data_IF_379886010064
#
_entry.id   IF_379886010064
#
_cell.length_a   1.000
_cell.length_b   1.000
_cell.length_c   1.000
_cell.angle_alpha   90.00
_cell.angle_beta   90.00
_cell.angle_gamma   90.00
#
_symmetry.space_group_name_H-M   'P 1'
#
loop_
_entity.id
_entity.type
_entity.pdbx_description
1 polymer ?
#
# COMPACT_ATOMS: atom_id res chain seq x y z
N UNK A 1 -17.89 -7.98 -32.12
CA UNK A 1 -16.87 -7.67 -31.53
C UNK A 1 -17.60 -6.43 -30.69
N UNK A 2 -17.76 -6.13 -29.29
CA UNK A 2 -18.78 -5.32 -28.33
C UNK A 2 -17.32 -4.08 -28.30
N UNK A 3 -17.53 -2.93 -28.26
CA UNK A 3 -17.20 -1.62 -28.57
C UNK A 3 -16.93 -1.27 -27.37
N UNK A 4 -17.82 -1.63 -26.05
CA UNK A 4 -17.45 -1.20 -24.80
C UNK A 4 -16.69 -2.30 -24.26
N UNK A 5 -16.05 -3.26 -25.01
CA UNK A 5 -14.99 -4.16 -24.11
C UNK A 5 -13.77 -3.37 -24.86
N UNK A 6 -13.15 -3.13 -26.05
CA UNK A 6 -12.43 -2.08 -26.66
C UNK A 6 -11.56 -1.21 -26.00
N UNK A 7 -13.11 -0.25 -25.56
CA UNK A 7 -12.90 1.36 -24.24
C UNK A 7 -11.96 0.34 -22.72
N UNK A 8 -12.84 -0.35 -22.22
CA UNK A 8 -11.77 -1.13 -21.14
C UNK A 8 -10.66 -1.72 -21.63
N UNK A 9 -10.25 -2.26 -22.77
CA UNK A 9 -9.19 -2.42 -23.01
C UNK A 9 -8.07 -1.58 -23.44
N UNK A 10 -8.54 -0.48 -23.77
CA UNK A 10 -7.45 0.43 -23.74
C UNK A 10 -7.54 1.61 -22.74
N UNK A 11 -8.34 1.34 -21.43
CA UNK A 11 -8.47 1.73 -20.12
C UNK A 11 -7.28 1.23 -19.10
N UNK A 12 -7.38 -0.38 -19.13
CA UNK A 12 -6.36 -0.96 -18.73
C UNK A 12 -4.77 -0.95 -18.94
N UNK A 13 -4.70 -0.24 -20.62
CA UNK A 13 -3.47 -0.44 -21.13
C UNK A 13 -2.52 1.03 -20.40
N UNK A 14 -3.68 2.08 -20.47
CA UNK A 14 -3.56 3.40 -20.09
C UNK A 14 -3.25 2.99 -18.57
N UNK A 15 -3.53 2.40 -17.58
CA UNK A 15 -3.69 2.21 -16.29
C UNK A 15 -2.21 1.45 -15.85
N UNK A 16 -1.82 0.60 -16.74
CA UNK A 16 -0.33 -0.13 -16.49
C UNK A 16 0.66 1.16 -16.90
N UNK A 17 0.27 1.92 -17.83
CA UNK A 17 1.61 2.70 -17.84
C UNK A 17 1.46 3.66 -16.66
N UNK A 18 0.46 4.23 -15.85
CA UNK A 18 0.56 4.92 -14.92
C UNK A 18 1.14 4.37 -13.41
N UNK A 19 1.37 3.09 -13.29
CA UNK A 19 1.94 2.63 -11.96
C UNK A 19 3.05 2.57 -12.18
N UNK A 20 4.24 2.50 -13.15
CA UNK A 20 5.27 2.57 -12.94
C UNK A 20 6.43 4.01 -13.26
N UNK A 21 5.60 4.86 -12.59
CA UNK A 21 5.82 5.88 -11.90
C UNK A 21 5.90 6.75 -10.61
N UNK A 22 5.19 5.84 -9.72
CA UNK A 22 5.11 6.55 -8.59
C UNK A 22 5.96 6.57 -7.09
N UNK A 23 7.32 7.17 -7.93
CA UNK A 23 7.72 8.07 -6.79
C UNK A 23 6.62 8.95 -5.93
N UNK A 24 6.65 8.64 -4.51
CA UNK A 24 5.90 8.98 -3.52
C UNK A 24 5.59 10.58 -3.69
N UNK A 25 4.74 11.46 -4.17
CA UNK A 25 4.68 12.92 -3.79
C UNK A 25 4.33 13.13 -2.22
N UNK A 26 5.13 13.39 -1.87
CA UNK A 26 4.95 14.42 -0.70
C UNK A 26 4.01 15.40 -0.84
N UNK A 27 2.47 14.54 -0.86
CA UNK A 27 1.33 15.85 -1.48
C UNK A 27 1.27 16.24 0.03
N UNK A 28 1.54 17.46 0.47
CA UNK A 28 0.89 18.36 1.64
C UNK A 28 -0.42 18.37 0.77
N UNK A 29 -1.67 17.92 1.30
CA UNK A 29 -2.74 17.92 0.65
C UNK A 29 -3.49 18.35 2.14
N UNK A 30 -3.50 19.88 1.70
CA UNK A 30 -4.57 20.72 2.42
C UNK A 30 -5.82 19.93 2.37
N UNK A 31 -5.94 19.05 3.83
CA UNK A 31 -6.85 18.30 4.37
C UNK A 31 -8.07 19.40 5.12
N UNK A 32 -9.08 19.23 4.36
CA UNK A 32 -10.18 19.81 5.50
C UNK A 32 -9.98 19.56 6.71
N UNK A 33 -9.61 20.04 7.74
CA UNK A 33 -9.94 19.89 9.29
C UNK A 33 -11.19 18.91 9.50
N UNK A 34 -11.22 17.79 9.20
CA UNK A 34 -11.92 16.79 10.16
C UNK A 34 -11.59 16.70 11.68
N UNK A 35 -12.61 17.71 12.49
CA UNK A 35 -12.10 17.86 13.53
C UNK A 35 -12.79 16.88 14.02
N UNK A 36 -11.94 15.79 14.65
CA UNK A 36 -12.84 14.44 15.27
C UNK A 36 -12.97 14.79 16.44
N UNK A 37 -14.16 15.06 17.32
CA UNK A 37 -14.93 15.30 18.73
C UNK A 37 -14.04 14.69 19.90
N UNK A 38 -13.19 15.33 20.82
CA UNK A 38 -12.90 14.68 21.17
C UNK A 38 -13.68 13.69 22.14
N UNK A 39 -13.41 12.38 22.38
CA UNK A 39 -14.48 11.58 23.56
C UNK A 39 -14.23 12.37 25.13
N UNK A 40 -13.80 12.86 25.51
CA UNK A 40 -14.06 13.58 26.94
C UNK A 40 -13.93 15.28 26.66
N UNK A 41 -14.73 15.93 27.48
CA UNK A 41 -14.73 17.08 27.54
C UNK A 41 -13.10 18.01 27.98
N UNK A 42 -12.63 18.82 27.28
CA UNK A 42 -11.36 19.59 27.48
C UNK A 42 -10.43 19.61 29.14
N UNK A 43 -11.89 19.77 29.86
CA UNK A 43 -11.11 20.34 31.30
C UNK A 43 -11.56 19.00 32.22
N UNK A 44 -11.65 17.58 31.64
CA UNK A 44 -11.35 16.35 32.53
C UNK A 44 -10.34 15.55 32.46
N UNK A 45 -9.81 15.52 33.95
CA UNK A 45 -8.54 14.57 33.55
C UNK A 45 -8.21 13.56 32.99
N UNK A 46 -7.24 13.71 32.17
CA UNK A 46 -6.93 12.29 31.41
C UNK A 46 -6.33 11.65 31.87
N UNK A 47 -6.13 10.30 31.94
CA UNK A 47 -5.13 8.96 32.31
C UNK A 47 -4.38 8.80 31.08
N UNK A 48 -3.09 8.08 31.53
CA UNK A 48 -2.16 7.70 30.18
C UNK A 48 -2.49 7.02 29.35
N UNK A 49 -3.71 6.07 29.56
CA UNK A 49 -4.16 5.26 28.97
C UNK A 49 -4.63 5.65 27.93
N UNK A 50 -5.58 6.39 28.17
CA UNK A 50 -6.48 7.58 27.80
C UNK A 50 -6.25 8.31 26.78
N UNK A 51 -5.29 9.04 26.71
CA UNK A 51 -3.95 9.69 26.09
C UNK A 51 -3.66 8.65 24.86
N UNK A 52 -3.17 7.93 25.14
CA UNK A 52 -2.39 6.81 24.36
C UNK A 52 -3.49 6.14 23.55
N UNK A 53 -5.13 5.91 23.94
CA UNK A 53 -6.36 5.63 22.70
C UNK A 53 -6.33 6.61 22.24
N UNK A 54 -6.51 8.08 22.47
CA UNK A 54 -7.16 8.96 21.90
C UNK A 54 -5.95 9.66 20.55
N UNK A 55 -4.49 9.41 20.88
CA UNK A 55 -2.89 9.19 19.62
C UNK A 55 -3.25 8.37 18.56
N UNK A 56 -3.64 7.13 19.06
CA UNK A 56 -4.02 6.17 18.35
C UNK A 56 -5.24 6.74 17.44
N UNK A 57 -6.44 7.07 17.54
CA UNK A 57 -7.10 6.91 17.07
C UNK A 57 -7.73 8.42 16.28
N UNK A 58 -6.68 8.88 16.62
CA UNK A 58 -6.77 10.79 16.19
C UNK A 58 -5.66 11.32 15.41
N UNK A 59 -4.23 10.84 15.52
CA UNK A 59 -3.62 10.96 14.87
C UNK A 59 -3.71 10.50 13.00
N UNK A 60 -3.04 11.84 12.48
CA UNK A 60 -3.08 12.36 11.30
C UNK A 60 -2.09 11.01 10.21
N UNK A 61 -0.99 10.21 11.14
CA UNK A 61 -0.70 9.23 10.18
C UNK A 61 -1.58 8.61 10.36
N UNK A 62 -1.59 7.63 11.36
CA UNK A 62 -3.19 6.38 11.17
C UNK A 62 -4.04 6.72 10.20
N UNK A 63 -4.80 8.06 9.72
CA UNK A 63 -5.76 7.98 9.23
C UNK A 63 -4.93 8.04 7.70
N UNK A 64 -3.62 8.83 7.55
CA UNK A 64 -3.30 8.41 6.39
C UNK A 64 -2.89 6.76 5.91
N UNK A 65 -2.04 6.17 6.87
CA UNK A 65 -1.72 4.27 6.50
C UNK A 65 -3.28 3.65 6.23
N UNK A 66 -4.31 4.56 7.06
CA UNK A 66 -5.62 3.60 6.44
C UNK A 66 -6.02 4.31 5.02
N UNK A 67 -6.04 5.40 4.27
CA UNK A 67 -6.17 5.41 3.12
C UNK A 67 -5.13 4.69 2.33
N UNK A 68 -3.86 4.65 2.67
CA UNK A 68 -2.92 4.10 1.36
C UNK A 68 -3.34 2.03 1.65
N UNK A 69 -3.97 1.75 2.88
CA UNK A 69 -3.85 0.52 2.89
C UNK A 69 -5.55 0.27 1.87
N UNK A 70 -6.59 0.51 1.61
CA UNK A 70 -7.55 1.00 1.24
C UNK A 70 -7.61 1.16 -0.05
N UNK A 71 -6.43 2.01 -0.58
CA UNK A 71 -5.75 1.86 -2.14
C UNK A 71 -5.29 0.86 -2.48
N UNK A 72 -4.01 0.24 -1.77
CA UNK A 72 -3.44 -0.68 -2.16
C UNK A 72 -4.85 -2.17 -2.22
N UNK A 73 -5.74 -2.28 -1.10
CA UNK A 73 -6.79 -3.33 -1.43
C UNK A 73 -7.37 -2.85 -2.77
N UNK A 74 -8.06 -1.72 -3.09
CA UNK A 74 -8.65 -1.53 -4.31
C UNK A 74 -7.41 -1.60 -5.41
N UNK A 75 -6.29 -1.69 -5.58
CA UNK A 75 -5.07 -2.00 -6.45
C UNK A 75 -5.10 -3.89 -6.79
N UNK A 76 -5.15 -4.00 -5.32
CA UNK A 76 -5.41 -5.83 -5.46
C UNK A 76 -6.92 -5.93 -6.37
N UNK A 77 -7.94 -5.60 -5.94
CA UNK A 77 -9.11 -5.86 -6.57
C UNK A 77 -8.57 -5.82 -8.07
N UNK A 78 -8.41 -4.53 -8.24
CA UNK A 78 -8.09 -4.14 -9.96
C UNK A 78 -7.48 -5.24 -10.63
N UNK A 79 -6.18 -5.29 -9.91
CA UNK A 79 -5.67 -6.94 -10.53
C UNK A 79 -5.95 -8.00 -10.95
N UNK A 80 -6.99 -8.31 -9.78
CA UNK A 80 -7.88 -10.05 -10.25
C UNK A 80 -9.04 -10.17 -10.93
N UNK A 81 -9.57 -8.43 -10.88
CA UNK A 81 -10.78 -8.16 -12.07
C UNK A 81 -9.85 -8.54 -13.58
N UNK A 82 -8.22 -7.45 -13.73
CA UNK A 82 -7.82 -7.70 -14.97
C UNK A 82 -7.31 -9.32 -15.34
N UNK A 83 -6.87 -10.24 -14.37
CA UNK A 83 -6.56 -11.49 -14.36
C UNK A 83 -7.79 -12.41 -14.65
N UNK A 84 -9.12 -11.95 -14.15
CA UNK A 84 -10.48 -12.92 -14.29
C UNK A 84 -10.65 -12.09 -16.78
N UNK A 85 -10.88 -11.17 -16.29
CA UNK A 85 -11.46 -10.15 -17.67
C UNK A 85 -10.11 -11.13 -19.17
N UNK A 86 -8.61 -11.39 -18.59
CA UNK A 86 -7.85 -12.18 -19.48
C UNK A 86 -8.02 -13.31 -19.80
N UNK A 87 -8.69 -14.05 -18.51
CA UNK A 87 -9.16 -15.50 -19.13
C UNK A 87 -9.79 -15.94 -19.59
N UNK A 88 -11.04 -14.38 -19.39
CA UNK A 88 -12.49 -14.44 -20.16
C UNK A 88 -12.57 -14.24 -21.45
N UNK A 89 -11.36 -13.50 -21.88
CA UNK A 89 -10.77 -13.35 -23.20
C UNK A 89 -10.39 -14.51 -24.01
N UNK A 90 -9.04 -15.00 -23.25
CA UNK A 90 -8.69 -16.46 -23.81
C UNK A 90 -9.89 -17.54 -24.27
N UNK A 91 -11.00 -17.71 -23.33
CA UNK A 91 -11.81 -18.79 -23.27
C UNK A 91 -12.91 -18.02 -24.29
N UNK A 92 -12.94 -16.87 -24.50
CA UNK A 92 -13.79 -16.47 -25.89
C UNK A 92 -13.25 -16.30 -27.06
N UNK A 93 -11.97 -16.60 -27.19
CA UNK A 93 -11.43 -16.39 -28.67
C UNK A 93 -10.89 -18.25 -28.93
N UNK A 94 -10.82 -18.73 -28.14
CA UNK A 94 -11.45 -20.37 -27.69
C UNK A 94 -12.23 -20.78 -28.34
N UNK A 95 -13.14 -20.35 -28.12
CA UNK A 95 -14.92 -20.45 -27.90
C UNK A 95 -15.35 -19.76 -29.77
N UNK A 96 -14.36 -18.70 -30.02
CA UNK A 96 -14.74 -17.99 -31.48
C UNK A 96 -13.88 -19.54 -32.55
N UNK A 97 -13.05 -19.73 -32.06
CA UNK A 97 -11.99 -20.42 -32.61
C UNK A 97 -12.58 -22.19 -32.85
N UNK A 98 -12.91 -22.86 -31.89
CA UNK A 98 -14.37 -24.11 -32.02
C UNK A 98 -15.33 -23.66 -32.83
N UNK A 99 -16.42 -22.66 -33.12
CA UNK A 99 -17.44 -22.29 -33.73
C UNK A 99 -17.01 -21.77 -35.33
N UNK A 100 -15.86 -21.29 -35.84
CA UNK A 100 -15.18 -21.73 -36.80
C UNK A 100 -14.78 -22.88 -37.66
N UNK A 101 -14.53 -23.72 -36.93
CA UNK A 101 -13.49 -24.99 -37.01
C UNK A 101 -15.23 -25.50 -37.08
N UNK A 102 -16.10 -26.18 -36.73
CA UNK A 102 -17.33 -26.80 -36.64
C UNK A 102 -18.27 -25.96 -37.90
N UNK A 103 -18.60 -24.41 -38.13
CA UNK A 103 -19.28 -24.43 -39.97
C UNK A 103 -17.95 -24.42 -40.90
N UNK A 104 -16.89 -24.51 -40.45
CA UNK A 104 -15.81 -25.04 -41.56
C UNK A 104 -15.82 -26.34 -42.08
N UNK A 105 -16.05 -27.41 -41.07
CA UNK A 105 -16.38 -28.80 -41.19
C UNK A 105 -18.09 -28.70 -41.71
N UNK A 106 -18.78 -28.24 -41.40
CA UNK A 106 -20.14 -28.23 -41.83
C UNK A 106 -20.44 -27.98 -43.28
N UNK A 107 -19.84 -27.00 -43.69
CA UNK A 107 -19.57 -25.76 -44.57
C UNK A 107 -18.45 -27.60 -45.71
N UNK A 108 -17.49 -27.99 -45.53
CA UNK A 108 -16.76 -29.16 -46.24
C UNK A 108 -17.85 -30.03 -46.55
N UNK A 109 -18.66 -30.29 -45.63
CA UNK A 109 -19.48 -31.79 -45.66
C UNK A 109 -20.16 -31.10 -46.27
N UNK A 110 -21.01 -30.11 -46.57
CA UNK A 110 -22.02 -29.95 -47.57
C UNK A 110 -21.10 -29.47 -48.97
N UNK A 111 -20.03 -29.28 -49.27
CA UNK A 111 -19.62 -29.16 -50.47
C UNK A 111 -18.75 -30.70 -50.83
N UNK A 112 -19.08 -31.07 -50.19
CA UNK A 112 -18.80 -32.74 -50.40
C UNK A 112 -20.50 -33.44 -51.27
N UNK A 113 -21.62 -33.05 -50.30
CA UNK A 113 -22.86 -32.99 -51.20
C UNK A 113 -23.16 -32.49 -52.66
N UNK A 114 -22.78 -31.81 -52.32
CA UNK A 114 -22.86 -30.46 -54.00
C UNK A 114 -22.17 -31.47 -54.84
N UNK A 115 -20.62 -31.62 -54.71
CA UNK A 115 -19.71 -32.53 -55.39
C UNK A 115 -20.22 -33.45 -55.86
N UNK A 116 -20.61 -34.34 -54.99
CA UNK A 116 -21.20 -35.81 -55.63
C UNK A 116 -22.19 -35.82 -55.76
N UNK A 117 -23.94 -34.85 -55.33
CA UNK A 117 -24.36 -34.79 -56.65
C UNK A 117 -24.53 -33.98 -58.06
N UNK A 118 -23.60 -33.02 -58.02
CA UNK A 118 -23.31 -32.78 -59.53
C UNK A 118 -22.61 -34.06 -60.52
N UNK A 119 -21.88 -34.80 -59.55
CA UNK A 119 -20.96 -35.96 -60.34
C UNK A 119 -22.46 -37.02 -60.80
N UNK A 120 -23.28 -37.45 -59.72
CA UNK A 120 -24.73 -37.97 -60.31
C UNK A 120 -25.82 -37.32 -61.09
N UNK A 121 -25.62 -36.31 -61.61
CA UNK A 121 -25.82 -35.02 -62.21
C UNK A 121 -25.62 -35.34 -63.84
N UNK A 122 -23.91 -35.31 -63.65
CA UNK A 122 -23.01 -35.70 -65.09
C UNK A 122 -22.96 -36.57 -65.36
N UNK A 123 -23.35 -37.65 -64.57
CA UNK A 123 -23.54 -39.09 -65.23
C UNK A 123 -24.86 -39.79 -65.59
N UNK A 124 -25.74 -39.28 -65.30
CA UNK A 124 -27.55 -38.94 -65.54
C UNK A 124 -27.41 -38.40 -66.83
N UNK A 125 -26.96 -37.22 -66.93
CA UNK A 125 -26.98 -36.38 -68.61
C UNK A 125 -25.97 -36.97 -69.60
N UNK A 126 -24.81 -37.63 -68.91
CA UNK A 126 -23.99 -38.48 -70.12
C UNK A 126 -24.49 -39.97 -70.37
N UNK A 127 -24.83 -40.28 -69.64
CA UNK A 127 -25.94 -41.57 -70.23
C UNK A 127 -27.36 -41.09 -71.08
N UNK A 128 -27.63 -40.16 -71.26
CA UNK A 128 -28.73 -39.57 -72.43
C UNK A 128 -28.08 -39.10 -73.53
N UNK A 129 -26.55 -39.08 -73.81
CA UNK A 129 -25.99 -38.94 -74.89
C UNK A 129 -26.07 -37.65 -75.65
N UNK A 130 -24.88 -36.76 -76.62
CA UNK A 130 -25.69 -35.67 -77.27
C UNK A 130 -24.96 -34.73 -76.56
N UNK A 131 -25.95 -33.32 -76.61
CA UNK A 131 -25.36 -32.16 -76.24
C UNK A 131 -25.83 -32.18 -74.74
N UNK A 132 -26.56 -33.42 -74.68
CA UNK A 132 -26.51 -33.32 -72.91
C UNK A 132 -25.77 -33.59 -71.99
N UNK A 133 -24.59 -34.75 -72.36
CA UNK A 133 -23.26 -35.12 -71.92
C UNK A 133 -22.79 -33.64 -71.75
N UNK A 134 -22.61 -33.04 -73.00
CA UNK A 134 -21.52 -31.21 -72.71
C UNK A 134 -22.18 -30.89 -71.49
N UNK A 135 -23.24 -30.69 -71.67
CA UNK A 135 -24.20 -29.64 -70.67
C UNK A 135 -24.01 -30.49 -69.14
N UNK A 136 -23.71 -32.12 -69.40
CA UNK A 136 -23.60 -32.43 -67.49
C UNK A 136 -21.82 -32.36 -67.35
N UNK A 137 -20.87 -32.17 -68.09
CA UNK A 137 -19.48 -31.88 -68.46
C UNK A 137 -19.10 -30.56 -67.43
N UNK A 138 -20.23 -29.05 -68.08
CA UNK A 138 -20.22 -28.14 -67.93
C UNK A 138 -20.41 -27.65 -66.79
N UNK A 139 -21.66 -28.40 -66.25
CA UNK A 139 -22.71 -28.12 -64.97
C UNK A 139 -21.58 -28.63 -64.11
N UNK A 140 -20.90 -29.91 -64.18
CA UNK A 140 -19.90 -30.44 -62.97
C UNK A 140 -18.77 -29.76 -62.86
N UNK A 141 -18.24 -29.07 -63.91
CA UNK A 141 -16.85 -28.03 -64.11
C UNK A 141 -17.32 -26.63 -62.58
N UNK A 142 -18.85 -26.55 -63.10
CA UNK A 142 -19.50 -25.08 -62.68
C UNK A 142 -19.26 -25.08 -61.11
N UNK A 143 -19.94 -26.58 -60.79
CA UNK A 143 -20.43 -27.31 -59.02
C UNK A 143 -18.65 -27.58 -58.49
N UNK A 144 -17.99 -28.14 -59.36
CA UNK A 144 -16.36 -28.37 -58.47
C UNK A 144 -15.50 -26.76 -58.35
N UNK A 145 -15.83 -25.99 -59.09
CA UNK A 145 -15.23 -24.76 -59.59
C UNK A 145 -15.48 -24.06 -57.97
N UNK A 146 -17.50 -23.85 -57.66
CA UNK A 146 -17.93 -23.40 -56.73
C UNK A 146 -17.44 -23.98 -55.22
N UNK A 147 -17.08 -25.42 -55.51
CA UNK A 147 -16.85 -26.17 -54.53
C UNK A 147 -15.45 -26.15 -53.71
N UNK A 148 -14.48 -25.68 -54.61
CA UNK A 148 -13.35 -25.22 -54.64
C UNK A 148 -12.91 -24.28 -54.06
N UNK A 149 -13.73 -22.87 -54.36
CA UNK A 149 -13.82 -21.96 -53.83
C UNK A 149 -14.43 -21.53 -52.47
N UNK A 150 -15.61 -22.72 -52.20
CA UNK A 150 -16.25 -22.43 -51.00
C UNK A 150 -15.31 -22.83 -49.74
N UNK A 151 -14.87 -23.87 -50.19
CA UNK A 151 -13.64 -24.79 -49.49
C UNK A 151 -12.39 -24.23 -48.79
N UNK A 152 -11.96 -23.41 -49.74
CA UNK A 152 -10.78 -22.06 -50.36
C UNK A 152 -11.31 -21.39 -48.81
N UNK A 153 -12.32 -20.43 -48.89
CA UNK A 153 -12.65 -19.53 -48.02
C UNK A 153 -13.18 -20.06 -46.71
N UNK A 154 -13.58 -21.12 -46.43
CA UNK A 154 -14.27 -21.89 -45.24
C UNK A 154 -12.53 -22.87 -44.55
N UNK A 155 -11.53 -23.28 -45.39
CA UNK A 155 -10.34 -23.31 -44.42
C UNK A 155 -9.65 -21.96 -44.67
N UNK A 156 -9.61 -20.91 -44.99
CA UNK A 156 -9.20 -19.37 -45.00
C UNK A 156 -9.74 -18.86 -43.39
N UNK A 157 -10.92 -19.20 -43.45
CA UNK A 157 -12.03 -18.46 -42.04
C UNK A 157 -11.43 -19.22 -40.92
N UNK A 158 -10.95 -20.54 -40.89
CA UNK A 158 -10.59 -21.90 -39.70
C UNK A 158 -9.35 -20.80 -39.56
N UNK A 159 -8.24 -20.73 -40.61
CA UNK A 159 -7.21 -20.55 -40.58
C UNK A 159 -6.71 -19.34 -39.59
N UNK A 160 -7.96 -18.48 -39.71
CA UNK A 160 -7.85 -16.62 -39.18
C UNK A 160 -8.13 -16.85 -37.86
N UNK A 161 -9.36 -17.79 -37.60
CA UNK A 161 -9.64 -18.05 -36.42
C UNK A 161 -8.37 -18.70 -35.10
N UNK A 162 -8.01 -19.01 -35.86
CA UNK A 162 -6.75 -20.09 -35.37
C UNK A 162 -5.64 -18.97 -34.92
N UNK A 163 -4.95 -18.25 -36.01
CA UNK A 163 -4.51 -17.29 -35.92
C UNK A 163 -4.56 -16.08 -34.79
N UNK A 164 -5.98 -15.61 -35.12
CA UNK A 164 -6.28 -14.82 -33.41
C UNK A 164 -6.56 -15.42 -32.28
N UNK A 165 -6.66 -16.47 -31.94
CA UNK A 165 -6.50 -17.29 -30.90
C UNK A 165 -5.38 -17.66 -30.22
N UNK A 166 -3.74 -17.84 -30.99
CA UNK A 166 -3.03 -17.53 -30.70
C UNK A 166 -2.10 -16.31 -30.66
N UNK A 167 -2.84 -14.95 -31.14
CA UNK A 167 -1.96 -14.05 -31.09
C UNK A 167 -2.87 -12.95 -29.40
N UNK A 168 -4.45 -13.97 -29.22
CA UNK A 168 -5.11 -13.74 -27.73
C UNK A 168 -4.21 -14.14 -26.74
N UNK A 169 -3.61 -15.46 -27.29
CA UNK A 169 -2.80 -16.44 -26.01
C UNK A 169 -1.65 -15.67 -25.87
N UNK A 170 -1.09 -15.17 -26.65
CA UNK A 170 0.43 -14.15 -26.20
C UNK A 170 0.12 -12.79 -25.78
N UNK A 171 -0.49 -12.45 -26.32
CA UNK A 171 -1.11 -10.86 -25.38
C UNK A 171 -1.47 -11.13 -24.30
N UNK A 172 -2.37 -12.47 -23.68
CA UNK A 172 -3.06 -12.29 -22.69
C UNK A 172 -1.81 -12.93 -21.70
N UNK A 173 -0.65 -13.91 -22.13
CA UNK A 173 0.41 -14.44 -21.23
C UNK A 173 1.25 -13.36 -20.73
N UNK A 174 1.69 -12.20 -21.68
CA UNK A 174 2.26 -11.25 -21.61
C UNK A 174 1.65 -10.46 -20.14
N UNK A 175 0.76 -10.33 -20.83
CA UNK A 175 0.01 -9.18 -19.72
C UNK A 175 -0.43 -9.69 -18.48
N UNK A 176 -0.69 -11.14 -18.42
CA UNK A 176 -1.07 -11.91 -16.83
C UNK A 176 0.54 -11.92 -16.22
N UNK A 177 1.82 -12.04 -16.64
CA UNK A 177 2.86 -11.78 -15.68
C UNK A 177 3.14 -10.29 -15.55
N UNK A 178 2.61 -9.64 -16.16
CA UNK A 178 2.76 -8.14 -15.25
C UNK A 178 1.97 -7.67 -14.50
N UNK A 179 0.61 -8.57 -14.33
CA UNK A 179 -0.62 -8.43 -13.92
C UNK A 179 -0.25 -9.09 -12.37
N UNK A 180 0.61 -10.31 -12.74
CA UNK A 180 1.18 -11.44 -11.29
C UNK A 180 2.12 -10.49 -10.71
N UNK A 181 3.29 -9.97 -11.28
CA UNK A 181 4.16 -9.22 -10.57
C UNK A 181 3.42 -7.73 -9.78
N UNK A 182 2.54 -7.37 -10.51
CA UNK A 182 2.02 -5.73 -9.78
C UNK A 182 0.85 -6.56 -8.41
N UNK A 183 0.40 -7.53 -8.53
CA UNK A 183 -0.39 -8.26 -7.64
C UNK A 183 1.13 -8.48 -6.52
N UNK A 184 2.02 -9.10 -6.76
CA UNK A 184 2.45 -9.26 -5.92
C UNK A 184 3.51 -8.08 -5.37
N UNK A 185 3.79 -6.92 -5.97
CA UNK A 185 4.11 -5.58 -5.48
C UNK A 185 2.87 -4.92 -4.44
N UNK A 186 2.10 -5.11 -5.23
CA UNK A 186 0.97 -4.90 -3.93
C UNK A 186 0.73 -5.84 -2.82
N UNK A 187 0.80 -6.88 -2.76
CA UNK A 187 1.10 -7.72 -1.68
C UNK A 187 2.09 -7.34 -0.19
N UNK A 188 3.43 -7.26 -1.59
CA UNK A 188 4.64 -6.83 -0.83
C UNK A 188 4.06 -5.56 0.46
N UNK A 189 3.65 -4.30 -0.56
CA UNK A 189 3.25 -3.04 -0.13
C UNK A 189 2.15 -2.80 1.27
N UNK A 190 1.28 -3.64 1.28
CA UNK A 190 0.24 -4.31 2.02
C UNK A 190 1.00 -4.92 3.41
N UNK A 191 1.94 -5.34 3.22
CA UNK A 191 2.66 -5.83 4.34
C UNK A 191 3.77 -5.23 5.23
N UNK A 192 3.64 -4.21 4.48
CA UNK A 192 5.33 -3.09 4.94
C UNK A 192 3.92 -1.96 5.42
N UNK A 193 3.05 -1.27 4.67
CA UNK A 193 1.86 -0.90 5.79
C UNK A 193 1.51 -1.08 6.52
N UNK A 194 1.53 -2.99 7.05
CA UNK A 194 1.06 -3.33 7.99
C UNK A 194 1.79 -3.16 9.26
N UNK A 195 2.92 -3.41 8.84
CA UNK A 195 4.06 -3.40 9.69
C UNK A 195 4.42 -1.53 10.02
N UNK A 196 4.38 -0.80 9.18
CA UNK A 196 4.66 0.55 9.50
C UNK A 196 3.58 1.24 10.55
N UNK A 197 2.21 0.22 10.48
CA UNK A 197 1.16 1.13 11.52
C UNK A 197 1.36 -0.21 12.85
N UNK A 198 1.85 -0.82 12.91
CA UNK A 198 2.15 -1.82 14.12
C UNK A 198 3.20 -0.82 15.01
N UNK A 199 4.57 -0.48 14.22
CA UNK A 199 5.86 -0.17 14.32
C UNK A 199 5.49 2.01 14.70
N UNK A 200 4.10 2.49 14.69
CA UNK A 200 3.82 3.42 14.66
C UNK A 200 3.01 3.40 15.93
N UNK A 201 2.43 2.44 16.42
CA UNK A 201 1.40 2.06 17.65
C UNK A 201 2.35 2.07 18.52
N UNK A 202 3.71 1.08 18.70
CA UNK A 202 4.62 1.02 19.26
C UNK A 202 5.17 2.33 19.87
N UNK A 203 5.87 2.81 18.70
CA UNK A 203 6.39 3.96 19.37
C UNK A 203 5.64 5.51 19.25
N UNK A 204 4.38 5.67 18.89
CA UNK A 204 3.69 6.79 19.52
C UNK A 204 2.67 6.25 20.57
N UNK A 205 3.16 4.56 21.46
CA UNK A 205 2.74 4.43 22.61
C UNK A 205 4.02 5.19 23.88
N UNK A 206 5.40 4.93 24.03
CA UNK A 206 6.59 4.93 23.86
C UNK A 206 6.69 7.02 23.99
N UNK A 207 6.58 7.47 23.32
CA UNK A 207 6.60 9.10 22.77
C UNK A 207 5.72 9.43 23.48
N UNK A 208 4.19 9.25 23.79
CA UNK A 208 3.30 9.46 24.33
C UNK A 208 3.37 9.17 25.97
N UNK A 209 4.15 7.91 26.28
CA UNK A 209 4.26 7.77 27.76
C UNK A 209 5.54 8.91 27.94
N UNK A 210 6.33 8.98 27.63
CA UNK A 210 7.73 10.00 28.22
C UNK A 210 7.19 11.69 28.10
N UNK A 211 6.23 11.68 26.50
CA UNK A 211 5.82 13.25 27.33
C UNK A 211 5.16 12.91 28.05
N UNK A 212 4.04 12.75 28.49
CA UNK A 212 3.19 12.06 29.76
C UNK A 212 3.67 12.44 31.28
N UNK A 213 5.01 11.63 31.41
CA UNK A 213 5.57 11.34 32.24
C UNK A 213 6.63 12.77 32.82
N UNK A 214 7.01 13.56 31.70
CA UNK A 214 7.43 14.95 31.46
C UNK A 214 7.24 15.78 31.89
N UNK A 215 5.78 15.79 31.26
CA UNK A 215 4.74 17.32 31.60
C UNK A 215 4.52 16.93 33.57
N UNK A 216 3.97 15.76 34.11
CA UNK A 216 3.93 15.68 35.21
C UNK A 216 4.68 15.90 36.13
N UNK A 217 6.09 15.68 35.66
CA UNK A 217 7.52 16.09 36.72
C UNK A 217 7.63 17.59 36.15
N UNK A 218 7.64 18.48 35.48
CA UNK A 218 7.20 19.79 35.25
C UNK A 218 6.36 20.37 35.99
N UNK A 219 5.32 19.69 35.87
CA UNK A 219 3.98 20.20 37.05
C UNK A 219 4.51 20.20 38.28
N UNK A 220 4.96 19.24 38.98
CA UNK A 220 5.64 18.65 40.02
C UNK A 220 6.87 19.69 40.44
N UNK A 221 8.13 19.64 39.35
CA UNK A 221 8.49 21.05 39.41
C UNK A 221 8.34 22.15 39.79
N UNK A 222 7.62 22.85 39.23
CA UNK A 222 6.91 24.23 39.20
C UNK A 222 5.96 24.44 40.30
N UNK A 223 5.20 23.94 41.12
CA UNK A 223 5.10 23.71 42.85
C UNK A 223 6.04 24.16 43.41
N UNK A 224 7.73 23.03 43.34
CA UNK A 224 8.78 23.11 43.81
C UNK A 224 9.43 24.42 43.67
N UNK A 225 9.50 24.89 42.52
CA UNK A 225 9.86 26.45 42.23
C UNK A 225 9.03 27.38 42.78
N UNK A 226 8.07 27.27 43.09
CA UNK A 226 6.83 28.49 43.43
C UNK A 226 7.08 28.51 44.93
N UNK A 227 7.13 27.71 45.63
CA UNK A 227 7.83 27.23 47.29
C UNK A 227 8.99 28.14 47.49
N UNK A 228 10.17 27.62 46.40
CA UNK A 228 11.91 28.05 46.37
C UNK A 228 11.20 29.51 46.29
N UNK A 229 10.40 29.95 45.47
CA UNK A 229 10.53 31.63 45.43
C UNK A 229 9.84 32.65 46.16
N UNK A 230 8.80 31.94 46.66
CA UNK A 230 8.65 32.21 47.98
C UNK A 230 9.44 32.16 49.33
N UNK A 231 10.40 31.29 49.89
CA UNK A 231 11.31 31.71 50.66
C UNK A 231 12.22 32.65 50.10
N UNK A 232 12.68 32.80 49.19
CA UNK A 232 13.77 33.81 48.39
C UNK A 232 13.14 34.83 48.68
N UNK A 233 11.79 35.24 48.32
CA UNK A 233 10.90 36.59 48.58
C UNK A 233 11.19 36.79 50.26
N UNK A 234 10.89 35.99 51.21
CA UNK A 234 10.68 36.05 52.62
C UNK A 234 12.34 36.58 52.97
N UNK A 235 13.17 35.53 52.69
CA UNK A 235 14.42 36.13 53.09
C UNK A 235 15.33 37.29 52.25
N UNK A 236 14.58 37.66 51.09
CA UNK A 236 14.81 38.88 50.29
C UNK A 236 14.64 40.07 51.71
N UNK A 237 12.98 40.01 52.15
CA UNK A 237 12.33 40.99 52.68
C UNK A 237 13.66 41.07 54.44
N UNK A 238 13.41 40.47 54.93
CA UNK A 238 14.35 39.96 56.28
C UNK A 238 15.74 40.73 55.52
N UNK A 239 16.40 40.32 54.74
CA UNK A 239 17.49 41.69 54.23
C UNK A 239 17.58 42.59 54.66
N UNK A 240 16.11 42.90 53.89
CA UNK A 240 15.71 44.63 53.21
C UNK A 240 15.84 44.66 55.17
N UNK A 241 15.58 44.02 55.85
CA UNK A 241 14.93 45.11 57.13
C UNK A 241 16.41 44.79 58.10
N UNK A 242 17.49 44.14 57.90
CA UNK A 242 18.65 44.22 58.26
C UNK A 242 19.22 44.92 57.85
N UNK A 243 19.45 45.51 57.09
CA UNK A 243 19.82 46.43 55.86
C UNK A 243 19.03 48.10 56.60
N UNK A 244 18.12 48.17 56.67
CA UNK A 244 17.53 49.60 56.95
C UNK A 244 17.84 49.65 58.67
N UNK A 245 18.07 48.38 59.43
CA UNK A 245 18.70 48.36 60.95
C UNK A 245 20.34 48.78 61.35
N UNK A 246 20.50 48.62 59.50
CA UNK A 246 22.53 48.83 59.70
C UNK A 246 22.98 47.52 59.81
N UNK A 247 22.41 46.61 59.96
CA UNK A 247 22.76 44.68 60.53
C UNK A 247 23.45 44.47 58.93
N UNK A 248 23.26 44.71 58.31
CA UNK A 248 23.27 44.08 56.47
C UNK A 248 24.24 45.36 55.51
N UNK A 249 24.75 45.25 54.40
CA UNK A 249 25.07 46.38 53.56
C UNK A 249 23.79 46.08 52.09
N UNK A 250 24.00 47.06 51.37
CA UNK A 250 22.66 46.97 50.14
C UNK A 250 23.48 46.48 49.65
N UNK A 251 24.87 45.87 49.19
CA UNK A 251 25.40 44.57 48.29
C UNK A 251 24.67 43.21 48.71
N UNK A 252 24.53 43.12 50.05
CA UNK A 252 23.77 41.66 50.30
C UNK A 252 22.11 41.61 49.96
N UNK A 253 21.72 42.87 49.82
CA UNK A 253 20.14 43.33 49.78
C UNK A 253 20.36 43.15 48.44
N UNK A 254 20.98 44.03 47.43
CA UNK A 254 20.96 43.52 46.39
C UNK A 254 21.23 42.19 45.52
N UNK A 255 22.09 41.81 45.96
CA UNK A 255 21.90 40.21 45.88
C UNK A 255 21.05 39.39 46.02
N UNK A 256 20.50 39.37 47.20
CA UNK A 256 19.02 38.86 47.66
C UNK A 256 18.09 39.21 46.00
N UNK A 257 17.86 40.08 46.39
CA UNK A 257 16.93 40.71 44.88
C UNK A 257 16.97 40.31 43.37
N UNK A 258 18.38 40.13 43.15
CA UNK A 258 18.97 39.30 42.04
C UNK A 258 18.40 37.71 42.04
N UNK A 259 18.66 37.08 43.20
CA UNK A 259 18.31 35.80 43.57
C UNK A 259 16.60 35.88 43.26
N UNK A 260 15.95 36.67 43.89
CA UNK A 260 14.14 36.42 43.81
C UNK A 260 14.05 36.75 41.86
N UNK A 261 14.83 37.99 41.69
CA UNK A 261 14.56 37.30 39.95
C UNK A 261 15.04 36.29 38.85
N UNK A 262 15.97 36.06 39.57
CA UNK A 262 16.26 34.82 38.43
C UNK A 262 15.15 33.40 39.00
N UNK A 263 15.12 33.32 40.50
CA UNK A 263 14.08 32.29 40.76
C UNK A 263 12.32 32.69 40.17
N UNK A 264 11.87 33.62 39.57
CA UNK A 264 11.19 34.38 38.89
C UNK A 264 10.89 34.20 37.71
N UNK A 265 12.09 33.99 37.19
CA UNK A 265 12.56 33.98 35.48
C UNK A 265 12.50 32.34 35.47
N UNK A 266 13.11 31.31 36.53
CA UNK A 266 13.14 29.76 36.67
C UNK A 266 11.66 29.83 36.29
N UNK A 267 11.29 29.87 37.06
CA UNK A 267 9.51 29.77 37.29
C UNK A 267 8.93 29.94 35.86
N UNK A 268 8.97 31.06 35.49
CA UNK A 268 8.38 31.82 33.85
C UNK A 268 8.84 30.81 32.90
N UNK A 269 10.71 30.35 32.88
CA UNK A 269 10.91 29.29 32.36
C UNK A 269 10.18 27.91 32.30
N UNK A 270 9.90 27.85 33.35
CA UNK A 270 9.20 26.21 33.88
C UNK A 270 7.90 26.43 33.15
N UNK A 271 7.29 27.26 33.25
CA UNK A 271 5.45 27.20 32.83
C UNK A 271 5.10 27.44 31.82
N UNK A 272 6.10 28.26 30.58
CA UNK A 272 6.56 27.92 29.09
C UNK A 272 7.15 26.81 28.53
N UNK A 273 8.06 25.70 29.61
CA UNK A 273 8.04 24.53 29.29
C UNK A 273 7.17 23.77 28.97
N UNK A 274 6.19 23.65 30.41
CA UNK A 274 4.88 23.29 30.64
C UNK A 274 4.20 23.21 29.48
N UNK A 275 3.89 25.01 29.11
CA UNK A 275 2.90 25.01 27.74
C UNK A 275 3.47 24.40 27.14
N UNK A 276 4.60 24.39 26.51
CA UNK A 276 5.21 23.67 24.92
C UNK A 276 4.56 22.05 24.86
N UNK A 277 5.06 21.38 26.13
CA UNK A 277 4.30 19.76 26.43
C UNK A 277 3.07 19.50 26.59
N UNK A 278 2.49 20.23 26.57
CA UNK A 278 0.84 20.26 26.77
C UNK A 278 0.42 20.36 25.24
N UNK A 279 1.10 21.34 24.40
CA UNK A 279 0.85 21.39 23.19
C UNK A 279 1.28 20.44 22.36
N UNK A 280 2.34 19.71 22.48
CA UNK A 280 2.77 18.50 22.13
C UNK A 280 1.54 17.25 22.09
N UNK A 281 1.16 17.24 23.29
CA UNK A 281 0.35 16.07 23.48
C UNK A 281 -1.03 16.62 22.65
N UNK A 282 -1.27 17.80 23.03
CA UNK A 282 -2.30 17.86 22.16
C UNK A 282 -2.40 17.67 20.68
N UNK A 283 -1.13 18.04 19.79
CA UNK A 283 -1.21 17.70 18.82
C UNK A 283 -0.99 16.36 17.89
N UNK A 284 -0.57 15.31 19.45
CA UNK A 284 -0.50 13.98 18.81
C UNK A 284 -1.49 13.42 18.92
N UNK A 285 -2.62 14.04 19.95
CA UNK A 285 -3.59 13.53 20.09
C UNK A 285 -4.90 14.10 18.88
N UNK A 286 -4.08 15.11 18.47
CA UNK A 286 -4.65 15.44 16.72
C UNK A 286 -6.09 16.31 17.38
N UNK A 287 -6.00 17.34 18.99
CA UNK A 287 -6.60 18.56 19.56
C UNK A 287 -6.36 20.05 19.18
N UNK A 288 -6.71 20.77 19.47
CA UNK A 288 -6.26 22.17 19.22
C UNK A 288 -4.93 22.62 20.08
N UNK A 289 -3.94 23.37 19.38
CA UNK A 289 -3.00 22.98 20.55
C UNK A 289 -2.98 24.04 21.70
N UNK A 290 -4.17 24.70 21.72
CA UNK A 290 -4.41 25.42 23.22
C UNK A 290 -5.22 25.08 23.56
N UNK A 291 -6.08 23.66 23.34
CA UNK A 291 -6.91 23.42 24.36
C UNK A 291 -6.31 22.87 25.89
N UNK A 292 -7.10 22.70 26.93
CA UNK A 292 -6.69 22.84 27.86
C UNK A 292 -6.46 21.37 28.11
N UNK A 293 -5.30 20.57 29.21
CA UNK A 293 -5.02 19.61 28.98
C UNK A 293 -4.70 19.56 30.49
N UNK A 294 -5.43 18.48 31.17
CA UNK A 294 -5.13 17.94 32.77
C UNK A 294 -4.97 16.61 32.73
N UNK A 295 -3.87 16.43 33.47
CA UNK A 295 -3.23 14.48 33.20
C UNK A 295 -3.31 14.19 34.55
N UNK A 296 -3.77 13.06 34.72
CA UNK A 296 -3.68 12.75 35.78
C UNK A 296 -2.34 11.90 36.17
N UNK A 297 -1.44 12.05 37.41
CA UNK A 297 -0.56 11.59 37.35
C UNK A 297 -0.40 10.09 37.47
N UNK A 298 0.81 9.14 36.49
CA UNK A 298 0.38 7.90 36.51
C UNK A 298 0.54 7.06 37.69
N UNK A 299 0.41 6.32 38.29
CA UNK A 299 0.64 5.19 39.48
C UNK A 299 2.22 4.61 38.93
N UNK A 300 3.25 5.13 39.87
CA UNK A 300 4.52 4.52 39.65
C UNK A 300 4.81 3.54 40.96
N UNK A 301 4.20 2.33 40.30
CA UNK A 301 4.90 0.90 41.17
C UNK A 301 6.44 1.10 41.20
N UNK A 302 6.77 0.87 42.51
CA UNK A 302 8.29 0.32 42.39
C UNK A 302 8.31 -0.87 42.18
N UNK A 303 7.60 -1.36 41.58
CA UNK A 303 7.82 -3.41 40.90
C UNK A 303 9.37 -3.23 40.03
N UNK A 304 10.38 -2.93 40.48
CA UNK A 304 11.55 -2.80 39.85
C UNK A 304 11.49 -4.19 39.19
N UNK A 305 10.55 -5.08 38.71
CA UNK A 305 11.00 -6.26 37.49
C UNK A 305 12.48 -6.63 37.50
N UNK A 306 12.85 -7.41 37.94
CA UNK A 306 14.72 -7.70 37.54
C UNK A 306 14.18 -7.90 36.14
N UNK A 307 15.52 -6.68 35.30
CA UNK A 307 15.81 -6.58 34.10
C UNK A 307 15.74 -8.12 33.45
N UNK A 308 15.18 -8.62 32.61
CA UNK A 308 14.96 -9.83 32.34
C UNK A 308 16.45 -10.62 31.50
N UNK A 309 16.96 -11.07 32.05
CA UNK A 309 18.36 -11.65 31.60
C UNK A 309 18.35 -11.88 29.93
N UNK A 310 19.16 -10.88 29.43
CA UNK A 310 19.69 -11.00 28.25
C UNK A 310 19.96 -12.25 27.52
N UNK A 311 19.33 -13.68 27.48
CA UNK A 311 19.99 -14.77 26.88
C UNK A 311 19.68 -14.86 25.77
N UNK A 312 20.30 -16.02 24.58
CA UNK A 312 20.22 -16.31 23.67
C UNK A 312 19.06 -16.47 22.88
N UNK A 313 18.04 -16.69 23.64
CA UNK A 313 16.28 -16.50 23.54
C UNK A 313 15.47 -15.59 23.41
N UNK A 314 16.40 -14.74 23.87
CA UNK A 314 15.47 -13.29 23.79
C UNK A 314 16.23 -12.60 22.72
N UNK A 315 17.21 -12.77 22.17
CA UNK A 315 17.99 -12.53 21.14
C UNK A 315 17.22 -13.30 19.93
N UNK A 316 17.62 -14.29 19.36
CA UNK A 316 16.37 -15.23 18.83
C UNK A 316 15.05 -15.03 18.76
N UNK A 317 14.52 -14.74 19.68
CA UNK A 317 12.89 -13.99 19.16
C UNK A 317 13.42 -12.43 18.90
N UNK A 318 14.01 -11.66 19.23
CA UNK A 318 14.04 -10.48 18.52
C UNK A 318 14.31 -10.21 17.19
N UNK A 319 15.27 -11.37 16.58
CA UNK A 319 15.58 -11.64 15.37
C UNK A 319 14.60 -12.28 14.33
N UNK A 320 13.88 -13.11 15.13
CA UNK A 320 12.81 -13.81 14.24
C UNK A 320 11.18 -13.10 14.30
N UNK A 321 11.55 -11.62 15.35
CA UNK A 321 10.22 -10.90 15.44
C UNK A 321 10.49 -9.86 14.34
N UNK A 322 11.88 -9.85 13.73
CA UNK A 322 12.31 -8.43 13.30
C UNK A 322 12.08 -8.30 11.60
N UNK A 323 10.92 -6.67 11.45
CA UNK A 323 10.45 -7.04 10.25
C UNK A 323 11.70 -6.76 9.49
N UNK A 324 12.56 -6.09 9.64
CA UNK A 324 13.78 -6.08 8.68
C UNK A 324 14.34 -7.02 8.29
N UNK A 325 14.61 -8.20 8.77
CA UNK A 325 15.45 -9.32 8.36
C UNK A 325 14.20 -10.55 7.40
N UNK A 326 12.76 -9.84 7.59
CA UNK A 326 11.71 -10.65 7.26
C UNK A 326 11.88 -10.48 5.76
N UNK A 327 11.79 -8.72 5.95
CA UNK A 327 11.89 -8.02 4.51
C UNK A 327 12.92 -8.04 3.37
N UNK A 328 14.12 -8.37 4.34
CA UNK A 328 15.34 -9.01 3.70
C UNK A 328 15.04 -10.53 2.96
N UNK A 329 14.65 -11.30 3.79
CA UNK A 329 14.23 -12.54 3.49
C UNK A 329 13.52 -13.03 2.67
N UNK A 330 12.35 -12.17 2.14
CA UNK A 330 11.14 -12.14 1.56
C UNK A 330 12.16 -11.42 -0.26
N UNK A 331 12.96 -10.37 -0.17
CA UNK A 331 13.30 -9.53 -1.14
C UNK A 331 14.58 -10.85 -1.98
N UNK A 332 15.14 -11.75 -0.79
CA UNK A 332 16.07 -12.40 -1.20
C UNK A 332 14.87 -13.69 -2.10
N UNK A 333 14.09 -14.39 -1.20
CA UNK A 333 13.33 -15.38 -2.17
C UNK A 333 12.83 -15.15 -3.67
N UNK A 334 12.52 -13.53 -3.58
CA UNK A 334 12.14 -12.80 -5.05
C UNK A 334 13.05 -12.76 -5.95
N UNK A 335 14.43 -12.25 -5.41
CA UNK A 335 15.35 -12.33 -6.57
C UNK A 335 16.05 -13.95 -6.80
N UNK A 336 15.75 -14.88 -5.89
CA UNK A 336 16.20 -16.16 -6.45
C UNK A 336 15.14 -17.02 -7.37
N UNK A 337 13.78 -15.97 -7.35
CA UNK A 337 12.78 -16.79 -7.56
C UNK A 337 12.52 -16.04 -9.48
N UNK A 338 13.41 -15.01 -9.51
CA UNK A 338 13.70 -14.03 -11.03
C UNK A 338 14.78 -14.80 -11.23
N UNK A 339 15.90 -15.24 -10.51
CA UNK A 339 17.27 -15.68 -11.23
C UNK A 339 17.15 -17.22 -11.59
N UNK A 340 16.09 -17.86 -11.41
CA UNK A 340 15.66 -18.97 -11.54
C UNK A 340 15.05 -19.19 -12.76
N UNK A 341 13.89 -17.89 -13.65
CA UNK A 341 13.08 -17.99 -14.32
C UNK A 341 14.38 -17.79 -15.53
N UNK A 342 13.41 -18.79 -16.64
CA UNK A 342 14.64 -18.89 -17.62
C UNK A 342 14.30 -17.53 -19.02
N UNK A 343 13.31 -17.15 -18.47
CA UNK A 343 12.95 -15.86 -19.40
C UNK A 343 13.65 -14.59 -19.10
N UNK A 344 14.55 -14.31 -18.26
CA UNK A 344 15.20 -13.39 -17.97
C UNK A 344 16.06 -13.16 -19.02
N UNK A 345 16.07 -11.72 -19.13
CA UNK A 345 17.57 -11.11 -20.45
C UNK A 345 19.16 -11.64 -19.30
N UNK A 346 20.45 -11.50 -19.00
CA UNK A 346 21.39 -11.88 -18.88
C UNK A 346 21.81 -10.93 -17.48
N UNK A 347 21.03 -8.86 -18.12
CA UNK A 347 21.35 -8.27 -17.35
C UNK A 347 20.43 -7.85 -16.02
N UNK A 348 18.84 -8.99 -15.99
CA UNK A 348 18.37 -9.08 -15.23
C UNK A 348 18.71 -10.18 -14.25
N UNK A 349 19.46 -11.16 -14.69
CA UNK A 349 19.81 -12.32 -13.95
C UNK A 349 20.98 -11.78 -12.62
N UNK A 350 21.90 -11.10 -13.71
CA UNK A 350 23.15 -10.47 -12.79
C UNK A 350 22.90 -9.06 -11.58
N UNK A 351 21.47 -8.31 -11.90
CA UNK A 351 20.37 -7.57 -11.22
C UNK A 351 19.98 -8.14 -9.67
N UNK A 352 19.31 -9.76 -10.24
CA UNK A 352 18.95 -10.54 -9.27
C UNK A 352 19.59 -10.86 -8.24
N UNK A 353 20.99 -11.61 -8.69
CA UNK A 353 22.16 -11.71 -7.94
C UNK A 353 23.00 -10.96 -6.99
N UNK A 354 23.21 -9.50 -7.57
CA UNK A 354 23.41 -8.67 -6.70
C UNK A 354 22.71 -8.37 -5.81
N UNK A 355 20.68 -8.29 -6.05
CA UNK A 355 19.90 -8.44 -4.80
C UNK A 355 20.32 -9.43 -4.04
N UNK A 356 20.42 -10.60 -4.16
CA UNK A 356 20.56 -11.72 -3.14
C UNK A 356 21.93 -11.54 -2.33
N UNK A 357 22.97 -10.99 -2.94
CA UNK A 357 23.67 -11.09 -2.50
C UNK A 357 24.52 -9.87 -1.32
N UNK A 358 23.32 -8.69 -1.47
CA UNK A 358 23.46 -7.87 -0.78
C UNK A 358 22.30 -8.01 0.47
N UNK A 359 21.11 -8.76 0.59
CA UNK A 359 20.76 -9.30 1.07
C UNK A 359 21.33 -10.31 2.51
N UNK A 360 21.94 -10.94 1.49
CA UNK A 360 22.85 -12.23 2.37
C UNK A 360 23.63 -11.65 3.68
N UNK A 361 24.32 -10.41 2.80
CA UNK A 361 25.51 -9.55 3.81
C UNK A 361 24.72 -8.68 4.96
N UNK A 362 23.34 -8.37 4.50
CA UNK A 362 22.48 -7.43 5.71
C UNK A 362 21.64 -8.62 6.34
N UNK A 363 21.64 -9.61 6.29
CA UNK A 363 21.37 -10.92 7.09
C UNK A 363 22.49 -11.00 7.84
#
# INVERSE_FOLDING_TARGET
MNVKRYKKMCALLLTGAMTAGMTVPAYAAQSKNVVVQPEKAPDEPMTLEEIQKEVQRSNRLNKTLELNFKKVEAGLRAVDDGLTDLTDMQNDAAHSRRQASDAASAGHAGVGQITAGSGALKDMLGAMGGPNAALGEGLNGLFSGLAQIESGLLSGASKTAGAMETMVDTIAEQQRDTLEDQQTGLKNTRLDLKQTQQDWKEESQLVTQLLVTKTVQVEAGIALLAEKQELLERVCEIEGKKAELGFSTNVDLDGKKLEVAQGAKDLQDAADGLTLLKRQLNDLMGRGLDETLVITPPEFTRDIETAPEYGEELLKQAVDKSYKLKTLRRDKQQAEEKTNNSSLYDGQIRASELDMDIADVAM
#
